data_IF_774138784946
#
_entry.id   IF_774138784946
#
_cell.length_a   1.000
_cell.length_b   1.000
_cell.length_c   1.000
_cell.angle_alpha   90.00
_cell.angle_beta   90.00
_cell.angle_gamma   90.00
#
_symmetry.space_group_name_H-M   'P 1'
#
loop_
_entity.id
_entity.type
_entity.pdbx_description
1 polymer ?
#
# COMPACT_ATOMS: atom_id res chain seq x y z
N UNK A 1 5.99 -14.33 24.39
CA UNK A 1 5.82 -14.45 23.45
C UNK A 1 5.81 -13.19 21.94
N UNK A 2 6.51 -13.45 20.68
CA UNK A 2 7.01 -12.62 19.82
C UNK A 2 5.76 -11.98 19.32
N UNK A 3 4.98 -10.96 19.65
CA UNK A 3 4.05 -10.69 18.99
C UNK A 3 4.26 -10.83 17.12
N UNK A 4 3.22 -11.69 16.42
CA UNK A 4 3.16 -11.90 15.07
C UNK A 4 3.44 -10.57 14.28
N UNK A 5 4.44 -9.88 13.44
CA UNK A 5 4.49 -9.63 12.64
C UNK A 5 3.52 -8.79 11.76
N UNK A 6 2.39 -7.76 11.68
CA UNK A 6 1.46 -7.72 10.80
C UNK A 6 2.39 -7.46 9.12
N UNK A 7 2.91 -6.60 9.45
CA UNK A 7 3.27 -6.14 7.94
C UNK A 7 4.99 -6.06 8.00
N UNK A 8 5.53 -5.82 7.25
CA UNK A 8 6.88 -5.29 7.01
C UNK A 8 6.62 -3.91 7.23
N UNK A 9 7.74 -2.89 8.26
CA UNK A 9 7.70 -1.51 8.21
C UNK A 9 8.44 -0.51 6.69
N UNK A 10 7.99 -0.02 6.63
CA UNK A 10 8.73 1.51 5.67
C UNK A 10 9.89 1.57 6.02
N UNK A 11 10.50 2.35 5.39
CA UNK A 11 10.37 2.55 3.87
C UNK A 11 10.93 1.24 3.07
N UNK A 12 10.23 0.87 1.90
CA UNK A 12 10.49 0.30 0.88
C UNK A 12 10.66 1.19 -0.67
N UNK A 13 12.12 0.63 -1.17
CA UNK A 13 11.99 1.18 -2.61
C UNK A 13 12.35 0.10 -3.42
N UNK A 14 12.26 0.48 -4.43
CA UNK A 14 12.52 0.03 -6.04
C UNK A 14 13.90 -0.51 -6.22
N UNK A 15 14.51 -2.17 -6.16
CA UNK A 15 15.54 -1.84 -6.51
C UNK A 15 16.58 -1.45 -7.65
N UNK A 16 17.37 -0.94 -7.44
CA UNK A 16 18.51 0.03 -8.51
C UNK A 16 18.99 -1.37 -9.32
N UNK A 17 19.14 -2.16 -9.09
CA UNK A 17 19.37 -3.75 -9.74
C UNK A 17 18.60 -4.28 -10.46
N UNK A 18 17.19 -4.35 -10.28
CA UNK A 18 16.09 -4.85 -11.12
C UNK A 18 14.99 -4.13 -10.86
N UNK A 19 14.16 -3.64 -11.20
CA UNK A 19 13.32 -2.47 -11.91
C UNK A 19 11.58 -2.83 -11.12
N UNK A 20 11.62 -4.21 -11.49
CA UNK A 20 11.07 -5.32 -10.63
C UNK A 20 10.75 -6.07 -9.37
N UNK A 21 11.92 -5.85 -8.64
CA UNK A 21 12.10 -5.52 -7.02
C UNK A 21 11.92 -4.64 -6.34
N UNK A 22 10.69 -4.84 -5.38
CA UNK A 22 10.69 -3.80 -4.19
C UNK A 22 11.70 -4.91 -2.76
N UNK A 23 12.43 -3.64 -2.18
CA UNK A 23 13.51 -4.03 -1.18
C UNK A 23 13.19 -3.06 -0.27
N UNK A 24 13.87 -3.81 1.06
CA UNK A 24 14.42 -2.89 1.82
C UNK A 24 15.45 -1.67 1.49
N UNK A 25 15.85 -0.56 1.91
CA UNK A 25 16.98 -0.08 1.96
C UNK A 25 18.41 -0.35 2.39
N UNK A 26 18.60 -1.71 2.96
CA UNK A 26 19.24 -2.50 2.83
C UNK A 26 19.57 -4.09 1.99
N UNK A 27 18.88 -3.97 0.96
CA UNK A 27 18.93 -4.76 0.20
C UNK A 27 18.06 -6.04 0.14
N UNK A 28 17.26 -5.97 1.48
CA UNK A 28 16.28 -7.21 1.87
C UNK A 28 15.24 -7.35 0.42
N UNK A 29 15.09 -8.50 -0.34
CA UNK A 29 13.89 -8.62 -1.47
C UNK A 29 12.62 -8.69 -0.69
N UNK A 30 11.79 -7.44 -1.22
CA UNK A 30 10.29 -8.19 -0.50
C UNK A 30 9.37 -8.83 -1.37
N UNK A 31 9.18 -7.86 -2.63
CA UNK A 31 8.71 -8.98 -3.50
C UNK A 31 9.16 -8.44 -4.76
N UNK A 32 8.56 -9.24 -5.93
CA UNK A 32 9.02 -8.96 -7.55
C UNK A 32 7.79 -9.19 -7.83
N UNK A 33 7.40 -8.40 -9.03
CA UNK A 33 6.43 -7.77 -9.60
C UNK A 33 5.95 -8.38 -11.06
N UNK A 34 7.58 -9.34 -11.42
CA UNK A 34 7.64 -9.64 -12.93
C UNK A 34 8.08 -10.74 -12.75
N UNK A 35 8.33 -12.02 -13.83
CA UNK A 35 9.08 -13.15 -14.15
C UNK A 35 10.24 -12.89 -14.97
N UNK A 36 11.56 -12.94 -14.52
CA UNK A 36 12.84 -12.70 -15.12
C UNK A 36 12.99 -13.26 -16.52
N UNK A 37 11.71 -13.67 -17.32
CA UNK A 37 12.22 -14.57 -18.37
C UNK A 37 12.35 -13.55 -19.42
N UNK A 38 13.13 -13.50 -20.38
CA UNK A 38 13.97 -12.42 -21.28
C UNK A 38 13.10 -12.80 -22.68
N UNK A 39 12.03 -13.22 -22.91
CA UNK A 39 11.28 -13.31 -24.30
C UNK A 39 10.04 -12.70 -24.75
N UNK A 40 9.74 -11.34 -23.71
CA UNK A 40 8.59 -10.93 -24.08
C UNK A 40 8.39 -9.34 -23.99
N UNK A 41 8.47 -8.31 -24.94
CA UNK A 41 8.64 -7.06 -24.53
C UNK A 41 7.72 -6.15 -24.10
N UNK A 42 6.66 -6.94 -23.90
CA UNK A 42 5.26 -5.68 -23.62
C UNK A 42 5.15 -5.94 -22.11
N UNK A 43 5.39 -6.22 -20.98
CA UNK A 43 5.14 -6.28 -19.53
C UNK A 43 6.15 -5.71 -18.89
N UNK A 44 7.16 -5.26 -19.08
CA UNK A 44 8.53 -4.63 -18.15
C UNK A 44 7.50 -3.19 -17.56
N UNK A 45 7.16 -2.46 -18.63
CA UNK A 45 6.60 -0.83 -18.12
C UNK A 45 5.75 -1.05 -16.88
N UNK A 46 4.73 -2.19 -16.87
CA UNK A 46 3.76 -2.34 -16.28
C UNK A 46 4.43 -2.95 -15.10
N UNK A 47 5.25 -3.87 -14.85
CA UNK A 47 6.24 -4.32 -13.38
C UNK A 47 6.75 -3.26 -12.49
N UNK A 48 7.39 -2.23 -13.52
CA UNK A 48 7.66 -1.34 -13.28
C UNK A 48 7.00 -0.23 -12.26
N UNK A 49 5.91 0.05 -13.00
CA UNK A 49 4.69 0.64 -12.19
C UNK A 49 4.16 -0.11 -11.13
N UNK A 50 3.70 -1.15 -11.12
CA UNK A 50 2.98 -1.91 -10.20
C UNK A 50 4.38 -1.98 -8.69
N UNK A 51 6.16 -1.99 -9.58
CA UNK A 51 7.09 -1.68 -8.00
C UNK A 51 6.99 -0.48 -7.51
N UNK A 52 6.87 0.52 -8.01
CA UNK A 52 6.70 1.57 -7.79
C UNK A 52 5.42 1.77 -6.48
N UNK A 53 4.08 1.51 -7.45
CA UNK A 53 3.02 1.75 -6.43
C UNK A 53 2.81 0.74 -5.13
N UNK A 54 3.76 -0.48 -5.07
CA UNK A 54 3.62 -1.54 -3.59
C UNK A 54 5.06 -0.59 -2.99
N UNK A 55 5.77 -0.11 -3.79
CA UNK A 55 6.78 0.60 -3.16
C UNK A 55 6.79 1.61 -1.73
N UNK A 56 5.26 2.43 -2.59
CA UNK A 56 4.62 3.73 -1.62
C UNK A 56 3.49 2.80 -0.90
N UNK A 57 3.47 1.45 -0.42
CA UNK A 57 2.43 1.11 0.40
C UNK A 57 2.31 1.50 2.06
N UNK A 58 3.71 1.42 2.41
CA UNK A 58 3.71 2.20 4.07
C UNK A 58 2.97 3.57 3.32
N UNK A 59 3.56 4.63 2.46
CA UNK A 59 3.08 5.87 2.64
C UNK A 59 1.62 5.83 2.63
N UNK A 60 1.09 4.94 1.32
CA UNK A 60 -0.03 5.61 1.57
C UNK A 60 -1.39 5.00 2.60
N UNK A 61 -0.18 3.94 2.97
CA UNK A 61 -1.45 3.61 4.06
C UNK A 61 -1.13 4.50 5.40
N UNK A 62 -0.38 5.42 5.77
CA UNK A 62 -0.51 6.58 6.54
C UNK A 62 -1.19 7.72 6.34
N UNK A 63 -1.21 7.93 5.00
CA UNK A 63 -2.00 8.66 4.33
C UNK A 63 -3.67 8.63 4.11
N UNK A 64 -3.47 7.08 4.06
CA UNK A 64 -5.25 6.80 4.12
C UNK A 64 -5.58 6.69 5.72
N UNK A 65 -4.69 6.50 6.58
CA UNK A 65 -5.40 6.72 7.99
C UNK A 65 -5.41 8.44 8.29
N UNK A 66 -4.77 9.46 8.15
CA UNK A 66 -5.26 10.63 8.49
C UNK A 66 -5.99 10.90 7.21
N UNK A 67 -6.02 11.09 5.81
CA UNK A 67 -7.37 11.44 5.70
C UNK A 67 -8.49 10.62 6.01
N UNK A 68 -8.80 9.54 6.48
CA UNK A 68 -9.92 8.87 7.04
C UNK A 68 -10.24 9.81 8.39
N UNK A 69 -9.03 10.04 9.22
CA UNK A 69 -9.41 10.85 10.54
C UNK A 69 -10.16 11.81 10.18
N UNK A 70 -9.37 13.09 8.79
CA UNK A 70 -9.90 14.20 8.88
C UNK A 70 -11.41 14.26 8.11
N UNK A 71 -11.99 12.97 7.38
CA UNK A 71 -13.19 12.78 6.77
C UNK A 71 -14.15 12.33 8.08
N UNK A 72 -13.81 11.77 9.23
CA UNK A 72 -14.33 11.56 10.32
C UNK A 72 -14.76 12.40 11.16
N UNK A 73 -13.71 13.37 11.29
CA UNK A 73 -14.18 14.87 11.64
C UNK A 73 -15.29 15.73 11.20
N UNK A 74 -15.21 15.50 9.67
CA UNK A 74 -16.27 16.25 9.04
C UNK A 74 -17.74 15.16 9.11
N UNK A 75 -17.40 13.92 9.35
CA UNK A 75 -18.66 13.71 9.25
C UNK A 75 -19.88 13.01 10.72
N UNK A 76 -19.47 14.66 11.91
CA UNK A 76 -19.84 14.59 13.12
C UNK A 76 -20.49 15.63 13.11
N UNK A 77 -20.52 16.76 12.31
CA UNK A 77 -21.45 17.92 11.85
C UNK A 77 -22.87 17.27 11.57
N UNK A 78 -24.06 18.16 11.43
CA UNK A 78 -25.59 18.04 11.44
C UNK A 78 -25.45 18.48 9.51
N UNK A 79 -25.90 17.49 8.79
CA UNK A 79 -26.24 17.29 7.79
C UNK A 79 -24.87 16.61 6.59
N UNK A 80 -24.58 15.55 7.39
CA UNK A 80 -23.55 14.50 6.71
C UNK A 80 -23.83 13.92 5.10
N UNK A 81 -23.00 14.55 4.10
CA UNK A 81 -23.42 14.22 3.10
C UNK A 81 -22.80 12.51 2.94
N UNK A 82 -23.99 11.82 2.33
CA UNK A 82 -24.09 10.04 2.21
C UNK A 82 -22.88 9.42 1.70
N UNK A 83 -22.06 10.45 0.59
CA UNK A 83 -21.19 9.76 -0.05
C UNK A 83 -19.59 10.04 0.75
N UNK A 84 -19.29 10.54 1.83
CA UNK A 84 -18.61 10.70 2.65
C UNK A 84 -18.16 9.59 3.43
N UNK A 85 -19.67 9.25 4.60
CA UNK A 85 -19.79 7.72 5.22
C UNK A 85 -19.48 6.44 4.52
N UNK A 86 -19.55 6.46 3.16
CA UNK A 86 -19.08 5.37 2.10
C UNK A 86 -17.57 5.14 2.05
N UNK A 87 -17.57 6.82 1.65
CA UNK A 87 -15.51 6.82 1.55
C UNK A 87 -15.26 6.17 2.78
N UNK A 88 -15.33 6.68 4.36
CA UNK A 88 -14.80 6.49 5.45
C UNK A 88 -14.72 4.94 5.98
N UNK A 89 -16.39 4.39 5.38
CA UNK A 89 -16.34 2.86 5.81
C UNK A 89 -15.29 2.00 4.68
N UNK A 90 -15.16 2.11 3.67
CA UNK A 90 -14.43 1.88 2.34
C UNK A 90 -12.73 2.45 2.61
N UNK A 91 -12.36 3.15 3.59
CA UNK A 91 -10.89 3.66 3.54
C UNK A 91 -10.70 2.44 4.84
N UNK A 92 -11.46 2.43 6.13
CA UNK A 92 -11.40 1.81 7.32
C UNK A 92 -11.40 0.27 6.81
N UNK A 93 -12.19 0.01 5.41
CA UNK A 93 -11.40 -1.64 5.12
C UNK A 93 -10.03 -2.06 4.63
N UNK A 94 -9.86 -1.14 4.08
CA UNK A 94 -8.89 -0.97 3.45
C UNK A 94 -7.41 -1.20 4.15
N UNK A 95 -7.59 0.20 5.35
CA UNK A 95 -6.66 -0.04 6.38
C UNK A 95 -6.35 -1.30 6.84
N UNK A 96 -8.24 -1.80 6.97
CA UNK A 96 -7.95 -3.31 8.09
C UNK A 96 -7.69 -4.26 7.24
N UNK A 97 -7.69 -4.25 5.94
CA UNK A 97 -6.91 -5.25 5.20
C UNK A 97 -5.35 -5.29 5.46
N UNK A 98 -4.72 -4.18 5.56
CA UNK A 98 -3.38 -3.96 5.34
C UNK A 98 -2.35 -3.92 6.97
N UNK A 99 -3.27 -3.85 7.72
CA UNK A 99 -2.86 -4.34 8.97
C UNK A 99 -3.13 -5.99 9.17
N UNK A 100 -3.57 -6.81 8.04
CA UNK A 100 -3.88 -8.07 8.57
C UNK A 100 -4.81 -8.16 9.76
N UNK A 101 -6.40 -7.68 9.22
CA UNK A 101 -7.30 -7.64 9.89
C UNK A 101 -8.76 -8.41 8.91
N UNK A 102 -9.77 -8.68 9.08
CA UNK A 102 -10.20 -9.73 8.07
C UNK A 102 -11.39 -7.84 7.96
N UNK A 103 -11.27 -8.01 6.29
CA UNK A 103 -11.77 -6.97 5.39
C UNK A 103 -13.44 -7.01 5.49
#
# INVERSE_FOLDING_TARGET
MTEAAKHTPGPWIVSDYSKYHVQKPNRGLLCSTGVGNSSGHSDRYEDYANARLIAAAPDLLEALKEATLALEGFSKGEGVFKPIEQTIVMSRAAIAKAEGGAA
#
